data_IF_172129084612
#
_entry.id   IF_172129084612
#
_cell.length_a   1.000
_cell.length_b   1.000
_cell.length_c   1.000
_cell.angle_alpha   90.00
_cell.angle_beta   90.00
_cell.angle_gamma   90.00
#
_symmetry.space_group_name_H-M   'P 1'
#
loop_
_entity.id
_entity.type
_entity.pdbx_description
1 polymer ?
#
# COMPACT_ATOMS: atom_id res chain seq x y z
N UNK A 1 -22.49 -28.43 -43.96
CA UNK A 1 -21.16 -28.30 -43.11
C UNK A 1 -20.90 -26.76 -42.81
N UNK A 2 -20.42 -25.82 -43.95
CA UNK A 2 -20.10 -24.89 -43.82
C UNK A 2 -20.53 -23.32 -43.09
N UNK A 3 -21.22 -23.72 -42.66
CA UNK A 3 -22.36 -22.50 -41.76
C UNK A 3 -21.71 -23.21 -40.25
N UNK A 4 -21.42 -24.13 -40.16
CA UNK A 4 -20.69 -24.63 -38.95
C UNK A 4 -19.58 -24.53 -38.71
N UNK A 5 -18.47 -24.48 -39.19
CA UNK A 5 -17.33 -23.88 -39.68
C UNK A 5 -17.04 -22.58 -39.33
N UNK A 6 -17.80 -21.28 -40.13
CA UNK A 6 -18.30 -20.13 -39.93
C UNK A 6 -18.30 -19.70 -38.73
N UNK A 7 -19.22 -20.46 -38.38
CA UNK A 7 -19.53 -20.21 -36.22
C UNK A 7 -18.69 -20.61 -35.64
N UNK A 8 -18.01 -21.69 -35.51
CA UNK A 8 -17.14 -21.93 -34.84
C UNK A 8 -15.44 -20.92 -34.82
N UNK A 9 -15.57 -20.62 -36.52
CA UNK A 9 -14.30 -19.45 -36.25
C UNK A 9 -14.73 -18.24 -35.84
N UNK A 10 -15.97 -17.53 -35.96
CA UNK A 10 -16.33 -16.62 -35.26
C UNK A 10 -15.88 -16.80 -33.78
N UNK A 11 -16.62 -17.68 -33.19
CA UNK A 11 -16.55 -17.99 -31.85
C UNK A 11 -14.78 -17.69 -31.32
N UNK A 12 -14.32 -18.73 -32.00
CA UNK A 12 -12.29 -18.70 -32.10
C UNK A 12 -11.96 -16.81 -31.97
N UNK A 13 -12.35 -16.41 -33.12
CA UNK A 13 -11.67 -14.41 -32.93
C UNK A 13 -12.41 -13.88 -31.60
N UNK A 14 -13.94 -14.05 -31.23
CA UNK A 14 -14.22 -13.82 -30.51
C UNK A 14 -13.53 -13.76 -29.11
N UNK A 15 -13.33 -15.58 -28.84
CA UNK A 15 -12.59 -15.51 -27.45
C UNK A 15 -11.19 -14.52 -27.69
N UNK A 16 -10.03 -15.08 -28.78
CA UNK A 16 -9.25 -14.05 -29.01
C UNK A 16 -9.29 -12.48 -28.63
N UNK A 17 -10.23 -12.05 -29.23
CA UNK A 17 -10.50 -10.66 -29.02
C UNK A 17 -11.10 -10.23 -27.31
N UNK A 18 -11.44 -11.30 -26.71
CA UNK A 18 -11.77 -10.98 -25.06
C UNK A 18 -10.47 -11.35 -24.44
N UNK A 19 -9.69 -11.84 -24.49
CA UNK A 19 -8.08 -12.24 -23.80
C UNK A 19 -6.91 -11.33 -24.10
N UNK A 20 -7.61 -10.19 -25.46
CA UNK A 20 -6.35 -9.55 -25.75
C UNK A 20 -6.85 -8.08 -24.91
N UNK A 21 -8.23 -8.26 -24.71
CA UNK A 21 -8.49 -6.72 -23.92
C UNK A 21 -8.60 -7.01 -22.42
N UNK A 22 -8.54 -8.19 -22.23
CA UNK A 22 -8.73 -8.30 -20.46
C UNK A 22 -6.76 -8.38 -19.98
N UNK A 23 -5.88 -9.07 -21.45
CA UNK A 23 -4.03 -8.62 -21.17
C UNK A 23 -3.92 -6.99 -21.43
N UNK A 24 -4.07 -6.07 -22.44
CA UNK A 24 -4.28 -4.94 -22.23
C UNK A 24 -4.67 -4.12 -20.80
N UNK A 25 -5.92 -4.49 -20.39
CA UNK A 25 -6.45 -3.74 -19.61
C UNK A 25 -5.44 -3.81 -18.03
N UNK A 26 -5.02 -5.16 -17.98
CA UNK A 26 -4.38 -5.54 -16.63
C UNK A 26 -3.30 -5.14 -16.66
N UNK A 27 -2.91 -4.61 -18.01
CA UNK A 27 -1.57 -4.26 -18.16
C UNK A 27 -1.58 -2.43 -17.83
N UNK A 28 -2.54 -1.75 -18.30
CA UNK A 28 -3.20 -0.92 -18.33
C UNK A 28 -2.91 -0.80 -16.83
N UNK A 29 -3.65 -1.54 -16.01
CA UNK A 29 -3.39 -1.20 -14.47
C UNK A 29 -2.97 -1.70 -13.53
N UNK A 30 -1.74 -2.17 -13.99
CA UNK A 30 -0.25 -2.67 -13.21
C UNK A 30 0.23 -0.92 -14.07
N UNK A 31 0.38 -0.31 -14.94
CA UNK A 31 1.09 1.05 -15.05
C UNK A 31 1.58 1.76 -14.03
N UNK A 32 2.49 1.94 -14.04
CA UNK A 32 2.76 3.03 -12.83
C UNK A 32 2.58 5.17 -13.13
N UNK A 33 1.47 5.34 -14.53
CA UNK A 33 0.92 6.08 -15.01
C UNK A 33 -0.47 6.17 -14.13
N UNK A 34 -1.43 4.57 -14.14
CA UNK A 34 -2.93 4.36 -13.90
C UNK A 34 -2.48 4.24 -12.02
N UNK A 35 -1.53 3.75 -11.41
CA UNK A 35 -0.79 3.93 -10.39
C UNK A 35 -0.51 5.15 -9.46
N UNK A 36 -0.04 5.71 -10.05
CA UNK A 36 0.07 7.41 -10.15
C UNK A 36 -0.78 8.11 -10.00
N UNK A 37 -1.52 7.96 -10.92
CA UNK A 37 -3.62 8.73 -10.84
C UNK A 37 -4.01 8.10 -9.98
N UNK A 38 -3.96 6.99 -9.57
CA UNK A 38 -5.01 6.46 -8.80
C UNK A 38 -4.30 6.57 -6.81
N UNK A 39 -3.16 6.81 -7.04
CA UNK A 39 -2.42 6.78 -5.59
C UNK A 39 -2.65 8.61 -5.62
N UNK A 40 -4.12 9.20 -5.76
CA UNK A 40 -4.04 11.01 -5.66
C UNK A 40 -3.83 11.24 -4.53
N UNK A 41 -3.54 11.24 -3.33
CA UNK A 41 -3.02 11.38 -1.93
C UNK A 41 -1.98 10.51 -1.13
N UNK A 42 -0.79 11.27 -1.01
CA UNK A 42 0.04 10.10 -0.57
C UNK A 42 0.62 11.40 0.55
N UNK A 43 0.96 10.60 1.72
CA UNK A 43 1.91 11.10 2.93
C UNK A 43 2.58 10.28 3.05
N UNK A 44 3.94 11.80 3.35
CA UNK A 44 4.96 11.50 4.30
C UNK A 44 5.59 11.18 5.58
N UNK A 45 5.13 9.52 5.72
CA UNK A 45 4.86 9.65 7.22
C UNK A 45 6.45 8.88 7.93
N UNK A 46 7.60 9.45 7.22
CA UNK A 46 8.69 9.27 7.47
C UNK A 46 9.54 9.58 9.32
N UNK A 47 10.05 9.10 10.12
CA UNK A 47 9.83 9.48 11.39
C UNK A 47 11.39 9.13 11.68
N UNK A 48 12.05 9.68 12.78
CA UNK A 48 13.61 9.55 13.11
C UNK A 48 13.11 8.36 14.31
N UNK A 49 13.63 7.38 14.68
CA UNK A 49 14.06 6.93 15.79
C UNK A 49 13.80 7.59 16.96
N UNK A 50 13.33 7.67 17.97
CA UNK A 50 13.17 8.24 19.01
C UNK A 50 14.37 7.32 20.08
N UNK A 51 14.08 5.97 20.44
CA UNK A 51 15.04 5.03 21.10
C UNK A 51 15.30 4.00 20.96
N UNK A 52 15.85 3.02 20.83
CA UNK A 52 16.30 2.11 20.82
C UNK A 52 15.18 1.22 21.49
N UNK A 53 14.77 0.14 20.65
CA UNK A 53 13.56 -0.73 21.50
C UNK A 53 14.85 -1.91 21.69
N UNK A 54 14.08 -2.43 23.40
CA UNK A 54 14.93 -3.35 23.97
C UNK A 54 13.94 -4.73 24.16
N UNK A 55 14.44 -5.63 24.76
CA UNK A 55 13.28 -7.18 25.55
C UNK A 55 12.50 -6.25 26.51
N UNK A 56 12.97 -5.30 27.05
CA UNK A 56 11.54 -4.68 27.99
C UNK A 56 11.09 -3.52 27.55
N UNK A 57 11.38 -2.76 26.35
CA UNK A 57 10.47 -1.43 26.18
C UNK A 57 10.50 -2.03 24.45
N UNK A 58 9.06 -1.46 24.43
CA UNK A 58 8.43 -1.52 22.66
C UNK A 58 8.67 0.03 22.30
N UNK A 59 9.44 0.69 21.35
CA UNK A 59 9.54 2.15 21.12
C UNK A 59 8.69 2.37 20.40
N UNK A 60 7.72 2.94 19.98
CA UNK A 60 6.87 3.30 18.86
C UNK A 60 6.85 5.01 18.55
N UNK A 61 7.94 5.83 17.22
CA UNK A 61 8.15 6.74 17.21
C UNK A 61 6.66 7.32 16.33
N UNK A 62 5.71 8.14 16.49
CA UNK A 62 4.85 8.78 15.91
C UNK A 62 4.90 10.19 15.28
N UNK A 63 4.78 9.63 13.73
CA UNK A 63 5.15 11.33 12.83
C UNK A 63 3.67 12.20 12.98
N UNK A 64 4.19 13.75 12.69
CA UNK A 64 3.36 14.37 12.91
C UNK A 64 2.24 14.27 11.68
N UNK A 65 2.20 13.54 11.07
CA UNK A 65 1.52 13.28 9.87
C UNK A 65 0.00 13.12 10.26
N UNK A 66 -1.44 13.51 10.23
CA UNK A 66 -2.38 13.53 10.22
C UNK A 66 -3.50 13.22 8.50
N UNK A 67 -2.90 11.64 8.55
CA UNK A 67 -3.80 11.11 7.68
C UNK A 67 -5.36 11.08 7.23
N UNK A 68 -5.81 10.89 6.42
CA UNK A 68 -7.36 10.90 6.07
C UNK A 68 -7.86 10.18 5.07
N UNK A 69 -7.97 8.49 5.20
CA UNK A 69 -8.51 7.95 4.20
C UNK A 69 -10.10 8.59 3.86
N UNK A 70 -9.91 8.82 2.27
CA UNK A 70 -11.46 8.69 1.47
C UNK A 70 -11.93 7.33 0.45
N UNK A 71 -11.03 6.65 0.66
CA UNK A 71 -10.78 5.59 0.08
C UNK A 71 -11.51 4.03 0.91
N UNK A 72 -11.49 4.84 1.85
CA UNK A 72 -11.36 3.46 3.10
C UNK A 72 -10.56 2.30 3.40
N UNK A 73 -9.35 2.62 2.85
CA UNK A 73 -8.30 1.71 2.66
C UNK A 73 -6.71 2.78 2.93
N UNK A 74 -5.99 2.48 3.59
CA UNK A 74 -4.93 3.67 4.04
C UNK A 74 -3.68 1.83 3.55
N UNK A 75 -2.61 2.36 2.55
CA UNK A 75 -1.65 1.23 2.11
C UNK A 75 -0.33 2.24 2.75
N UNK A 76 0.56 1.04 3.37
CA UNK A 76 2.09 1.48 3.81
C UNK A 76 2.86 1.00 3.23
N UNK A 77 3.97 1.70 2.42
CA UNK A 77 4.74 1.34 1.85
C UNK A 77 5.81 1.26 2.66
N UNK A 78 6.83 0.17 3.31
CA UNK A 78 8.23 0.00 3.36
C UNK A 78 9.15 0.69 2.67
N UNK A 79 9.86 1.72 2.72
CA UNK A 79 11.34 2.37 2.15
C UNK A 79 12.16 2.13 2.63
N UNK A 80 12.33 1.35 3.85
CA UNK A 80 14.00 0.85 4.02
C UNK A 80 14.13 -0.80 3.81
N UNK A 81 15.74 -0.81 3.86
CA UNK A 81 15.96 -2.02 3.88
C UNK A 81 15.97 -3.23 5.14
N UNK A 82 14.93 -2.56 6.33
CA UNK A 82 14.57 -3.70 7.25
C UNK A 82 13.45 -3.57 7.13
N UNK A 83 12.77 -4.45 8.25
CA UNK A 83 10.97 -4.41 8.35
C UNK A 83 11.16 -3.41 9.69
N UNK A 84 9.54 -3.25 9.34
CA UNK A 84 8.67 -2.34 10.25
C UNK A 84 7.28 -2.49 10.91
N UNK A 85 7.03 -2.76 11.84
CA UNK A 85 5.75 -2.56 12.21
C UNK A 85 4.93 -1.12 12.21
N UNK A 86 3.77 -0.94 11.74
CA UNK A 86 3.73 0.32 11.77
C UNK A 86 2.19 0.20 12.67
N UNK A 87 1.71 1.18 13.23
CA UNK A 87 0.64 1.57 14.23
C UNK A 87 -0.63 3.22 13.54
N UNK A 88 -1.56 2.72 13.32
CA UNK A 88 -2.68 3.71 13.25
C UNK A 88 -3.28 4.16 14.52
N UNK A 89 -2.89 5.33 15.10
CA UNK A 89 -3.54 6.17 16.43
C UNK A 89 -5.02 7.05 15.79
N UNK A 90 -6.07 6.43 15.99
CA UNK A 90 -7.29 7.50 16.00
C UNK A 90 -7.59 8.24 17.56
N UNK A 91 -7.78 9.29 17.93
CA UNK A 91 -8.51 9.33 18.91
C UNK A 91 -9.82 8.98 19.19
N UNK A 92 -9.96 8.52 20.40
CA UNK A 92 -10.90 7.55 20.96
C UNK A 92 -11.48 6.36 20.52
N UNK A 93 -10.47 5.53 19.92
CA UNK A 93 -10.61 3.87 19.50
C UNK A 93 -9.65 3.68 19.77
N UNK A 94 -9.16 2.53 19.75
CA UNK A 94 -8.13 1.17 19.92
C UNK A 94 -7.38 1.91 18.61
N UNK A 95 -6.04 1.47 18.85
CA UNK A 95 -5.09 1.74 17.50
C UNK A 95 -5.11 0.60 16.63
N UNK A 96 -4.76 0.31 15.46
CA UNK A 96 -4.77 -0.63 14.26
C UNK A 96 -3.25 -0.68 14.25
N UNK A 97 -2.92 -2.11 14.31
CA UNK A 97 -1.48 -2.65 14.25
C UNK A 97 -1.41 -3.36 12.88
N UNK A 98 -0.57 -3.08 12.12
CA UNK A 98 -0.22 -3.51 11.18
C UNK A 98 0.95 -5.12 11.54
N UNK A 99 0.71 -6.34 10.89
CA UNK A 99 1.85 -7.58 10.94
C UNK A 99 3.13 -6.27 10.93
N UNK A 100 4.00 -7.35 10.38
CA UNK A 100 5.82 -6.82 10.26
C UNK A 100 5.68 -6.75 8.76
N UNK A 101 5.95 -5.69 8.11
CA UNK A 101 6.06 -5.10 7.09
C UNK A 101 7.57 -5.30 6.72
N UNK A 102 7.96 -6.10 5.96
CA UNK A 102 9.08 -6.69 5.16
C UNK A 102 9.58 -5.59 4.12
N UNK A 103 11.27 -5.59 4.69
CA UNK A 103 12.06 -4.35 3.78
C UNK A 103 11.63 -4.26 2.20
N UNK A 104 11.01 -2.94 1.82
CA UNK A 104 10.33 -2.96 0.47
C UNK A 104 9.01 -3.28 -0.03
N UNK A 105 8.35 -3.72 1.45
CA UNK A 105 6.84 -4.34 1.54
C UNK A 105 5.75 -3.41 1.46
N UNK A 106 5.05 -3.74 1.37
CA UNK A 106 3.76 -3.02 1.35
C UNK A 106 2.52 -3.71 2.24
N UNK A 107 1.78 -2.98 3.11
CA UNK A 107 0.36 -3.23 3.71
C UNK A 107 -0.55 -2.47 3.97
N UNK A 108 -1.54 -2.94 3.88
CA UNK A 108 -3.16 -2.20 3.57
C UNK A 108 -4.24 -2.67 4.96
N UNK A 109 -4.42 -1.60 5.70
CA UNK A 109 -5.22 -1.25 6.33
C UNK A 109 -6.58 -0.91 5.77
N UNK A 110 -7.61 -1.78 6.08
CA UNK A 110 -8.98 -1.63 5.21
C UNK A 110 -9.84 -1.24 6.65
N UNK A 111 -10.91 -1.00 6.06
CA UNK A 111 -12.13 0.10 6.83
C UNK A 111 -12.01 1.41 7.59
N UNK A 112 -10.90 2.19 7.39
CA UNK A 112 -10.36 3.31 8.06
C UNK A 112 -10.61 4.20 7.50
N UNK A 113 -12.16 4.86 7.38
CA UNK A 113 -12.57 5.89 6.55
C UNK A 113 -13.16 6.82 7.56
N UNK A 114 -13.44 8.35 7.15
CA UNK A 114 -14.25 9.35 7.83
C UNK A 114 -13.27 9.34 9.31
N UNK A 115 -12.08 9.30 9.60
CA UNK A 115 -11.46 9.30 10.67
C UNK A 115 -10.05 10.01 10.41
N UNK A 116 -9.58 11.04 10.93
CA UNK A 116 -8.10 11.10 11.11
C UNK A 116 -7.19 10.50 11.86
N UNK A 117 -6.39 9.62 11.58
CA UNK A 117 -5.26 8.90 11.37
C UNK A 117 -3.58 9.66 11.91
N UNK A 118 -3.00 9.26 13.01
CA UNK A 118 -1.26 9.41 13.09
C UNK A 118 -0.71 8.34 13.08
N UNK A 119 0.28 8.16 12.41
CA UNK A 119 1.20 7.24 11.71
C UNK A 119 2.32 6.72 12.91
N UNK A 120 2.33 5.53 13.51
CA UNK A 120 3.27 5.28 14.56
C UNK A 120 4.20 4.46 13.94
N UNK A 121 5.45 4.16 13.57
CA UNK A 121 6.28 3.50 13.37
C UNK A 121 7.07 3.01 14.51
N UNK A 122 7.18 1.36 14.12
CA UNK A 122 8.35 0.82 15.29
C UNK A 122 9.19 0.07 14.29
N UNK A 123 10.18 -0.28 14.78
CA UNK A 123 11.39 -1.10 14.09
C UNK A 123 12.68 -1.33 14.59
N UNK A 124 13.28 -2.65 14.96
CA UNK A 124 14.39 -2.87 15.21
C UNK A 124 15.54 -2.13 15.08
N UNK A 125 15.68 -0.43 15.36
CA UNK A 125 16.78 -0.22 14.55
C UNK A 125 17.61 0.89 16.31
N UNK A 126 18.81 1.33 15.40
CA UNK A 126 19.45 2.34 16.68
C UNK A 126 18.29 3.97 16.70
N UNK A 127 18.92 4.47 18.10
CA UNK A 127 18.01 5.58 18.32
C UNK A 127 18.53 6.75 17.00
N UNK A 128 18.05 7.45 17.20
CA UNK A 128 18.40 8.52 15.91
C UNK A 128 18.49 7.78 14.13
N UNK A 129 17.99 6.77 14.01
CA UNK A 129 17.80 6.19 12.45
C UNK A 129 16.71 6.64 12.12
N UNK A 130 16.81 6.67 10.91
CA UNK A 130 15.60 7.37 9.61
C UNK A 130 14.69 6.08 9.45
N UNK A 131 13.68 6.32 9.54
CA UNK A 131 12.33 5.15 9.21
C UNK A 131 11.44 6.21 8.32
N UNK A 132 11.83 5.73 6.77
CA UNK A 132 10.83 5.75 5.90
C UNK A 132 9.99 5.31 5.27
N UNK A 133 8.94 5.48 5.64
CA UNK A 133 7.50 5.03 5.31
C UNK A 133 6.31 6.22 4.59
N UNK A 134 5.71 5.80 3.31
CA UNK A 134 4.91 6.43 2.53
C UNK A 134 3.49 5.77 2.87
N UNK A 135 2.87 6.24 2.95
CA UNK A 135 1.30 5.94 3.39
C UNK A 135 0.19 6.43 1.90
N UNK A 136 -0.68 5.26 1.39
CA UNK A 136 -1.50 6.32 0.40
C UNK A 136 -2.89 5.72 0.94
N UNK A 137 -3.39 6.71 -0.03
CA UNK A 137 -5.37 6.86 0.37
C UNK A 137 -5.77 5.87 -0.78
N UNK A 138 -5.76 4.28 -0.93
CA UNK A 138 -6.07 3.27 -1.62
C UNK A 138 -4.91 1.82 -1.35
N UNK A 139 -5.28 1.34 -2.37
CA UNK A 139 -4.20 0.00 -2.49
C UNK A 139 -3.84 0.07 -3.40
N UNK A 140 -3.53 0.94 -3.92
CA UNK A 140 -2.07 1.42 -5.45
C UNK A 140 -1.19 1.69 -4.46
N UNK A 141 -0.35 2.11 -4.56
CA UNK A 141 0.88 2.67 -4.65
C UNK A 141 1.86 3.10 -5.31
N UNK A 142 2.81 3.70 -5.40
CA UNK A 142 4.11 4.10 -6.47
C UNK A 142 5.09 2.90 -6.37
N UNK A 143 5.83 2.49 -7.32
CA UNK A 143 6.61 1.40 -7.66
C UNK A 143 7.61 1.92 -7.30
N UNK A 144 7.48 1.44 -6.20
CA UNK A 144 9.50 0.94 -5.61
C UNK A 144 11.00 -0.01 -6.04
N UNK A 145 11.44 0.80 -6.43
CA UNK A 145 12.90 -0.14 -6.46
C UNK A 145 13.75 -0.12 -5.48
N UNK A 146 14.14 -0.69 -5.25
CA UNK A 146 15.01 -0.76 -3.59
C UNK A 146 16.70 -0.09 -4.18
#
# INVERSE_FOLDING_TARGET
MVVKKKVTIAFVITGILAISTMIIFSTYKSSEAYRKAKAKTQWECSVVCAEKSTPDSYVITYSDAKILSNTGVLTVQNRNDFDITVHLLCEGKQELVSDSIPAGGCYSFQNVTDKEYTVGIHAEVDENTDIKAFVYDGKDTEPYTR
#
